data_IF_141645328660
#
_entry.id   IF_141645328660
#
_cell.length_a   1.000
_cell.length_b   1.000
_cell.length_c   1.000
_cell.angle_alpha   90.00
_cell.angle_beta   90.00
_cell.angle_gamma   90.00
#
_symmetry.space_group_name_H-M   'P 1'
#
loop_
_entity.id
_entity.type
_entity.pdbx_description
1 polymer ?
#
# COMPACT_ATOMS: atom_id res chain seq x y z
N UNK A 1 -8.74 50.58 -8.62
CA UNK A 1 -8.97 50.01 -7.63
C UNK A 1 -10.78 49.00 -7.08
N UNK A 2 -10.32 48.11 -7.84
CA UNK A 2 -11.48 47.00 -7.08
C UNK A 2 -11.21 45.38 -7.44
N UNK A 3 -10.43 45.47 -6.23
CA UNK A 3 -9.76 43.96 -5.77
C UNK A 3 -10.27 43.35 -5.28
N UNK A 4 -11.06 42.73 -5.47
CA UNK A 4 -12.46 41.91 -5.10
C UNK A 4 -12.10 40.71 -4.41
N UNK A 5 -12.80 40.98 -2.76
CA UNK A 5 -12.34 39.94 -2.06
C UNK A 5 -13.07 38.73 -3.00
N UNK A 6 -12.00 37.32 -2.78
CA UNK A 6 -12.56 36.01 -3.42
C UNK A 6 -12.60 35.84 -1.42
N UNK A 7 -13.74 35.02 -1.09
CA UNK A 7 -13.40 34.36 0.09
C UNK A 7 -12.09 33.05 -0.34
N UNK A 8 -11.54 32.94 0.52
CA UNK A 8 -10.23 31.82 0.40
C UNK A 8 -10.91 31.05 0.92
N UNK A 9 -11.50 30.04 -0.11
CA UNK A 9 -12.24 28.56 0.41
C UNK A 9 -11.54 28.04 1.75
N UNK A 10 -11.24 27.84 2.57
CA UNK A 10 -11.06 27.24 3.81
C UNK A 10 -10.14 25.81 3.19
N UNK A 11 -8.88 25.96 3.61
CA UNK A 11 -8.20 24.10 2.50
C UNK A 11 -8.74 23.63 3.29
N UNK A 12 -9.12 22.29 2.17
CA UNK A 12 -9.30 20.79 2.42
C UNK A 12 -8.44 20.40 3.66
N UNK A 13 -8.79 20.41 4.84
CA UNK A 13 -7.82 19.58 5.81
C UNK A 13 -9.13 19.45 6.91
N UNK A 14 -10.01 18.50 6.65
CA UNK A 14 -10.72 17.70 7.61
C UNK A 14 -10.34 16.37 7.00
N UNK A 15 -8.75 16.40 6.97
CA UNK A 15 -8.38 14.91 7.15
C UNK A 15 -8.62 14.62 8.34
N UNK A 16 -10.08 14.25 8.60
CA UNK A 16 -10.55 12.59 9.27
C UNK A 16 -9.61 12.95 10.96
N UNK A 17 -10.38 13.86 11.87
CA UNK A 17 -10.16 13.58 13.29
C UNK A 17 -11.21 12.00 13.51
N UNK A 18 -11.07 10.72 13.23
CA UNK A 18 -11.86 9.78 13.36
C UNK A 18 -11.54 9.64 14.93
N UNK A 19 -12.53 9.36 15.50
CA UNK A 19 -12.39 9.09 17.39
C UNK A 19 -11.45 7.68 17.36
N UNK A 20 -10.46 7.54 18.56
CA UNK A 20 -9.67 6.53 18.99
C UNK A 20 -10.40 5.48 18.71
N UNK A 21 -10.31 4.24 17.54
CA UNK A 21 -10.59 3.54 16.77
C UNK A 21 -9.69 2.50 17.66
N UNK A 22 -10.80 1.43 18.53
CA UNK A 22 -10.52 0.38 19.19
C UNK A 22 -9.76 -0.54 17.71
N UNK A 23 -8.38 -1.23 18.45
CA UNK A 23 -7.82 -2.08 17.87
C UNK A 23 -8.17 -3.07 17.08
N UNK A 24 -8.83 -3.60 18.17
CA UNK A 24 -9.78 -4.98 17.58
C UNK A 24 -10.98 -5.00 16.38
N UNK A 25 -11.08 -3.18 15.98
CA UNK A 25 -12.04 -2.97 14.89
C UNK A 25 -11.22 -2.98 13.89
N UNK A 26 -9.76 -2.13 13.91
CA UNK A 26 -8.82 -1.79 13.03
C UNK A 26 -8.41 -3.34 12.40
N UNK A 27 -8.26 -4.27 13.37
CA UNK A 27 -7.47 -5.50 12.95
C UNK A 27 -8.78 -6.51 12.11
N UNK A 28 -10.20 -6.59 12.80
CA UNK A 28 -10.77 -6.91 11.85
C UNK A 28 -11.08 -6.41 10.72
N UNK A 29 -11.35 -4.79 10.27
CA UNK A 29 -11.67 -4.46 8.93
C UNK A 29 -10.35 -4.79 8.13
N UNK A 30 -9.31 -4.73 8.51
CA UNK A 30 -8.14 -4.82 7.88
C UNK A 30 -8.48 -6.33 7.02
N UNK A 31 -8.83 -7.46 8.14
CA UNK A 31 -9.10 -8.75 7.81
C UNK A 31 -9.81 -9.33 7.12
N UNK A 32 -10.91 -8.26 7.02
CA UNK A 32 -12.43 -8.11 6.58
C UNK A 32 -11.93 -8.05 4.62
N UNK A 33 -11.29 -7.03 5.19
CA UNK A 33 -10.94 -6.29 3.54
C UNK A 33 -9.82 -7.43 2.70
N UNK A 34 -9.04 -7.98 3.42
CA UNK A 34 -8.40 -8.84 3.06
C UNK A 34 -8.50 -9.99 2.18
N UNK A 35 -9.66 -10.49 2.88
CA UNK A 35 -10.14 -12.03 2.98
C UNK A 35 -11.16 -11.80 1.50
N UNK A 36 -11.68 -10.44 1.75
CA UNK A 36 -12.61 -9.93 0.48
C UNK A 36 -11.94 -9.55 -0.60
N UNK A 37 -10.53 -9.54 -0.78
CA UNK A 37 -9.98 -9.37 -1.58
C UNK A 37 -9.19 -10.18 -2.39
N UNK A 38 -9.58 -11.23 -2.59
CA UNK A 38 -8.38 -12.76 -2.57
C UNK A 38 -7.61 -12.09 -4.27
N UNK A 39 -7.29 -10.91 -4.40
CA UNK A 39 -6.21 -10.98 -5.68
C UNK A 39 -4.66 -11.16 -5.09
N UNK A 40 -4.36 -11.65 -4.49
CA UNK A 40 -3.07 -12.20 -3.36
C UNK A 40 -3.06 -14.18 -4.03
N UNK A 41 -4.32 -14.36 -3.18
CA UNK A 41 -4.77 -15.65 -4.06
C UNK A 41 -4.68 -16.03 -5.14
N UNK A 42 -5.10 -15.28 -6.40
CA UNK A 42 -5.29 -15.12 -7.58
C UNK A 42 -4.06 -15.67 -7.95
N UNK A 43 -2.89 -13.99 -7.74
CA UNK A 43 -1.20 -14.20 -8.42
C UNK A 43 -0.51 -15.54 -7.77
N UNK A 44 -1.07 -15.90 -6.50
CA UNK A 44 -0.14 -16.52 -6.25
C UNK A 44 -0.43 -18.52 -6.79
N UNK A 45 -1.90 -18.74 -7.02
CA UNK A 45 -2.52 -19.67 -7.54
C UNK A 45 -2.19 -19.86 -8.96
N UNK A 46 -1.73 -19.11 -9.79
CA UNK A 46 -1.14 -18.36 -11.18
C UNK A 46 0.27 -18.95 -11.28
N UNK A 47 1.06 -18.55 -9.83
CA UNK A 47 2.59 -18.39 -10.25
C UNK A 47 2.73 -19.40 -9.28
N UNK A 48 2.51 -19.98 -8.40
CA UNK A 48 3.60 -21.24 -7.81
C UNK A 48 2.73 -22.92 -8.49
N UNK A 49 2.42 -22.64 -9.14
CA UNK A 49 2.22 -24.01 -9.87
C UNK A 49 3.72 -24.30 -11.09
N UNK A 50 3.96 -23.52 -11.35
CA UNK A 50 5.35 -23.17 -12.07
C UNK A 50 6.49 -24.13 -10.89
N UNK A 51 6.40 -23.84 -9.81
CA UNK A 51 7.38 -24.00 -8.93
C UNK A 51 7.13 -25.40 -8.02
N UNK A 52 6.05 -26.32 -8.48
CA UNK A 52 5.89 -27.24 -7.69
C UNK A 52 6.40 -28.58 -9.16
N UNK A 53 7.52 -29.60 -7.97
CA UNK A 53 7.52 -30.83 -8.47
C UNK A 53 6.63 -31.79 -8.72
N UNK A 54 5.63 -31.98 -9.77
CA UNK A 54 4.83 -33.01 -9.96
C UNK A 54 5.50 -34.68 -9.90
N UNK A 55 6.46 -34.86 -9.75
CA UNK A 55 7.43 -36.08 -9.68
C UNK A 55 7.60 -36.39 -8.55
N UNK A 56 7.90 -35.38 -7.37
CA UNK A 56 8.42 -35.71 -6.04
C UNK A 56 7.18 -35.68 -5.13
N UNK A 57 5.91 -36.26 -5.50
CA UNK A 57 5.00 -36.24 -4.52
C UNK A 57 3.56 -35.92 -4.52
N UNK A 58 2.57 -35.34 -3.56
CA UNK A 58 1.45 -34.93 -3.54
C UNK A 58 1.49 -33.38 -4.02
N UNK A 59 1.15 -32.17 -4.78
CA UNK A 59 0.80 -31.14 -5.26
C UNK A 59 0.46 -30.22 -4.58
N UNK A 60 -1.03 -30.66 -3.23
CA UNK A 60 -1.33 -29.76 -2.25
C UNK A 60 -0.19 -29.19 -1.40
N UNK A 61 0.19 -30.36 -0.66
CA UNK A 61 0.66 -29.61 0.28
C UNK A 61 2.00 -28.77 0.07
N UNK A 62 2.42 -29.09 -1.16
CA UNK A 62 3.80 -28.09 -1.65
C UNK A 62 2.87 -26.70 -2.08
N UNK A 63 2.15 -26.61 -2.59
CA UNK A 63 1.12 -25.46 -3.33
C UNK A 63 0.89 -24.47 -1.41
N UNK A 64 0.64 -25.69 -0.69
CA UNK A 64 0.19 -24.90 0.62
C UNK A 64 1.14 -24.29 1.51
N UNK A 65 2.66 -24.86 1.71
CA UNK A 65 3.58 -24.74 2.29
C UNK A 65 4.25 -23.45 1.52
N UNK A 66 4.40 -23.32 0.07
CA UNK A 66 4.67 -22.51 -0.46
C UNK A 66 3.91 -21.07 -0.49
N UNK A 67 2.46 -20.97 -0.33
CA UNK A 67 1.54 -19.76 0.10
C UNK A 67 1.70 -19.29 1.20
N UNK A 68 1.89 -20.35 2.61
CA UNK A 68 2.18 -20.22 3.81
C UNK A 68 3.50 -19.16 3.84
N UNK A 69 4.33 -19.69 3.41
CA UNK A 69 5.83 -19.16 3.17
C UNK A 69 5.76 -17.49 2.99
N UNK A 70 4.83 -17.30 1.50
CA UNK A 70 5.20 -16.19 1.12
C UNK A 70 4.26 -15.42 1.73
N UNK A 71 3.14 -15.80 2.61
CA UNK A 71 2.25 -15.15 3.35
C UNK A 71 3.11 -14.41 4.56
N UNK A 72 3.87 -15.02 4.96
CA UNK A 72 4.85 -14.91 6.55
C UNK A 72 5.66 -13.88 6.05
N UNK A 73 6.33 -13.93 4.99
CA UNK A 73 7.26 -12.92 4.43
C UNK A 73 6.61 -11.47 4.31
N UNK A 74 5.23 -11.56 3.71
CA UNK A 74 4.23 -10.55 3.32
C UNK A 74 3.78 -9.85 4.53
N UNK A 75 3.37 -10.70 5.78
CA UNK A 75 3.24 -10.02 6.90
C UNK A 75 4.35 -9.56 7.45
N UNK A 76 5.51 -10.39 7.87
CA UNK A 76 6.56 -9.79 7.87
C UNK A 76 6.76 -8.03 7.60
N UNK A 77 6.88 -8.61 6.72
CA UNK A 77 7.29 -6.86 5.77
C UNK A 77 6.46 -5.95 5.87
N UNK A 78 4.96 -6.18 5.83
CA UNK A 78 3.99 -5.05 5.92
C UNK A 78 3.76 -4.71 7.63
N UNK A 79 4.60 -5.87 8.30
CA UNK A 79 4.27 -4.92 9.82
C UNK A 79 5.77 -4.36 10.11
N UNK A 80 6.90 -4.57 9.10
CA UNK A 80 8.50 -3.73 9.67
C UNK A 80 7.88 -2.63 8.88
N UNK A 81 7.25 -2.17 7.85
CA UNK A 81 6.91 -1.12 6.97
C UNK A 81 5.61 -0.32 8.03
N UNK A 82 4.68 -0.71 8.57
CA UNK A 82 3.60 -0.75 9.01
C UNK A 82 4.49 -0.03 10.64
N UNK A 83 5.28 -0.60 11.24
CA UNK A 83 5.87 0.11 12.44
C UNK A 83 6.82 1.28 11.84
N UNK A 84 7.68 1.13 10.75
CA UNK A 84 8.19 2.15 10.83
C UNK A 84 7.57 3.15 10.38
N UNK A 85 6.39 3.12 9.20
CA UNK A 85 5.46 4.60 9.50
C UNK A 85 4.83 4.95 10.65
N UNK A 86 4.93 4.51 11.47
CA UNK A 86 3.79 4.35 13.06
C UNK A 86 5.27 5.47 13.72
N UNK A 87 6.41 5.18 13.46
CA UNK A 87 7.28 5.56 13.93
C UNK A 87 7.73 6.83 13.88
N UNK A 88 7.63 6.54 12.08
CA UNK A 88 8.23 7.94 11.30
C UNK A 88 6.57 8.92 10.95
N UNK A 89 5.99 8.73 11.81
CA UNK A 89 4.54 9.36 11.94
C UNK A 89 4.79 10.47 13.20
N UNK A 90 5.52 9.79 14.20
CA UNK A 90 6.18 11.01 15.56
C UNK A 90 7.05 11.73 15.05
N UNK A 91 8.09 11.21 13.86
CA UNK A 91 8.85 12.23 13.61
C UNK A 91 8.23 13.09 13.06
N UNK A 92 7.19 13.12 11.99
CA UNK A 92 7.02 14.18 11.04
C UNK A 92 6.29 14.81 11.74
N UNK A 93 5.16 14.41 12.86
CA UNK A 93 4.83 15.73 13.64
C UNK A 93 5.14 16.91 13.81
N UNK A 94 6.63 16.52 14.01
CA UNK A 94 7.51 17.97 14.10
C UNK A 94 7.81 19.11 13.16
N UNK A 95 7.32 18.87 11.76
CA UNK A 95 7.34 19.36 10.87
C UNK A 95 6.18 19.49 9.99
N UNK A 96 5.66 20.32 8.78
CA UNK A 96 4.47 20.13 8.25
C UNK A 96 5.04 20.16 7.06
N UNK A 97 6.56 20.77 6.92
CA UNK A 97 7.34 20.56 5.71
C UNK A 97 7.92 19.67 4.96
N UNK A 98 8.10 18.94 6.25
CA UNK A 98 8.75 17.40 5.89
C UNK A 98 7.92 16.60 5.38
N UNK A 99 6.74 16.74 5.58
CA UNK A 99 5.72 15.96 5.18
C UNK A 99 5.10 16.00 3.82
N UNK A 100 4.89 17.45 3.41
CA UNK A 100 4.81 18.32 2.12
C UNK A 100 5.75 17.63 1.23
N UNK A 101 7.56 18.20 1.38
CA UNK A 101 8.83 17.27 0.59
C UNK A 101 8.24 15.96 0.23
N UNK A 102 7.63 14.95 1.46
CA UNK A 102 8.16 13.69 0.84
C UNK A 102 6.64 13.05 -0.15
N UNK A 103 5.17 13.99 -0.12
CA UNK A 103 4.40 13.75 -0.61
C UNK A 103 4.52 14.04 -2.57
N UNK A 104 5.87 15.49 -2.21
CA UNK A 104 6.02 16.50 -3.45
C UNK A 104 6.63 14.95 -4.43
N UNK A 105 7.75 14.53 -3.74
CA UNK A 105 8.53 13.69 -4.52
C UNK A 105 8.18 12.27 -4.81
N UNK A 106 7.09 12.01 -3.76
CA UNK A 106 6.45 10.56 -4.15
C UNK A 106 5.63 11.46 -5.67
N UNK A 107 5.42 11.80 -5.62
CA UNK A 107 4.57 12.57 -6.48
C UNK A 107 4.63 12.88 -8.04
N UNK A 108 5.88 13.34 -7.98
CA UNK A 108 6.75 13.66 -9.05
C UNK A 108 7.54 12.26 -9.44
N UNK A 109 7.80 11.60 -8.92
CA UNK A 109 8.35 10.36 -9.08
C UNK A 109 7.68 9.14 -9.77
N UNK A 110 6.10 9.58 -9.60
CA UNK A 110 4.73 8.68 -10.16
C UNK A 110 4.56 9.48 -11.65
N UNK A 111 4.64 10.87 -11.82
CA UNK A 111 4.17 11.46 -12.65
C UNK A 111 5.58 11.06 -13.70
N UNK A 112 6.68 11.26 -13.30
CA UNK A 112 8.09 10.81 -14.18
C UNK A 112 8.04 9.14 -14.70
N UNK A 113 7.23 8.29 -13.95
CA UNK A 113 7.54 6.82 -14.62
C UNK A 113 6.22 7.14 -15.36
N UNK A 114 4.75 7.79 -15.06
CA UNK A 114 3.65 7.65 -15.95
C UNK A 114 4.06 8.23 -17.42
N UNK A 115 5.15 9.25 -17.65
CA UNK A 115 5.33 9.99 -18.98
C UNK A 115 5.98 9.09 -19.54
N UNK A 116 7.38 8.26 -18.88
CA UNK A 116 8.29 7.71 -19.06
C UNK A 116 7.42 6.35 -20.21
N UNK A 117 6.57 5.96 -19.20
CA UNK A 117 5.27 4.54 -19.95
C UNK A 117 4.73 5.21 -21.17
N UNK A 118 4.22 6.30 -21.17
CA UNK A 118 3.54 7.40 -22.20
C UNK A 118 4.11 7.09 -23.51
N UNK A 119 5.75 7.30 -23.47
CA UNK A 119 6.29 7.90 -24.57
C UNK A 119 6.98 6.63 -24.95
N UNK A 120 7.61 5.47 -24.23
CA UNK A 120 7.37 4.34 -24.49
C UNK A 120 6.99 3.17 -25.14
N UNK A 121 5.65 3.27 -24.06
CA UNK A 121 4.35 2.12 -24.80
C UNK A 121 4.28 2.92 -26.13
N UNK A 122 4.51 3.36 -26.99
CA UNK A 122 4.58 4.12 -28.44
C UNK A 122 5.46 3.16 -29.32
N UNK A 123 6.33 2.18 -28.87
CA UNK A 123 7.08 1.60 -29.19
C UNK A 123 7.08 -0.03 -29.12
N UNK A 124 5.56 -0.45 -29.01
CA UNK A 124 5.17 -2.13 -29.23
C UNK A 124 4.24 -2.06 -29.83
#
# INVERSE_FOLDING_TARGET
MCTGLLPREPAVTDAQQRPPTNVRRIVRQGFVVGVSNPKGFLIFSAVLPQFVNRSAGHVTPQLLLLDIVCAAVALVSDSAWGLLAGTARGWFRGSPHRLSAIGAVSGTVMVGLGVRLALTGNDV
#
